data_IF_539869976431
#
_entry.id   IF_539869976431
#
_cell.length_a   1.000
_cell.length_b   1.000
_cell.length_c   1.000
_cell.angle_alpha   90.00
_cell.angle_beta   90.00
_cell.angle_gamma   90.00
#
_symmetry.space_group_name_H-M   'P 1'
#
loop_
_entity.id
_entity.type
_entity.pdbx_description
1 polymer ?
#
# COMPACT_ATOMS: atom_id res chain seq x y z
N UNK A 1 6.29 -12.28 -4.19
CA UNK A 1 6.37 -11.80 -4.22
C UNK A 1 5.16 -10.39 -4.12
N UNK A 2 5.04 -9.57 -3.45
CA UNK A 2 3.71 -8.96 -3.12
C UNK A 2 4.04 -7.31 -3.21
N UNK A 3 2.87 -6.43 -2.85
CA UNK A 3 3.09 -5.18 -3.27
C UNK A 3 2.23 -4.71 -1.97
N UNK A 4 3.12 -4.28 -0.97
CA UNK A 4 2.28 -3.44 0.63
C UNK A 4 2.00 -1.95 0.27
N UNK A 5 1.19 -1.66 0.29
CA UNK A 5 0.16 -0.12 0.04
C UNK A 5 0.03 0.51 1.28
N UNK A 6 0.66 1.22 2.04
CA UNK A 6 0.27 2.13 3.03
C UNK A 6 -0.39 3.60 2.45
N UNK A 7 -1.26 4.35 2.72
CA UNK A 7 -1.45 5.22 2.94
C UNK A 7 -0.91 6.53 3.63
N UNK A 8 -0.25 7.08 3.34
CA UNK A 8 0.74 8.45 3.61
C UNK A 8 0.56 8.94 5.29
N UNK A 9 -0.79 9.22 5.54
CA UNK A 9 -1.41 9.98 6.01
C UNK A 9 -2.73 9.52 7.34
N UNK A 10 -2.48 8.48 7.98
CA UNK A 10 -3.44 7.96 9.14
C UNK A 10 -3.33 9.00 10.10
N UNK A 11 -4.91 8.48 10.60
CA UNK A 11 -5.57 9.09 11.55
C UNK A 11 -4.86 8.77 13.31
N UNK A 12 -4.83 10.11 14.02
CA UNK A 12 -4.58 9.01 15.56
C UNK A 12 -5.72 8.20 15.94
N UNK A 13 -6.48 8.32 15.54
CA UNK A 13 -8.20 7.15 15.71
C UNK A 13 -7.87 6.03 15.32
N UNK A 14 -7.32 6.35 14.21
CA UNK A 14 -7.61 4.67 13.32
C UNK A 14 -5.87 4.10 13.98
N UNK A 15 -4.32 5.01 14.02
CA UNK A 15 -3.70 4.48 14.29
C UNK A 15 -3.97 4.21 15.73
N UNK A 16 -4.80 3.99 16.96
CA UNK A 16 -5.27 3.56 17.80
C UNK A 16 -6.06 2.37 17.69
N UNK A 17 -7.00 2.31 16.89
CA UNK A 17 -7.88 1.36 16.50
C UNK A 17 -7.14 0.08 16.15
N UNK A 18 -6.19 0.27 14.88
CA UNK A 18 -4.99 -1.09 14.22
C UNK A 18 -3.92 -1.32 15.53
N UNK A 19 -3.38 -0.16 16.40
CA UNK A 19 -2.84 -1.31 17.63
C UNK A 19 -3.42 -2.19 18.64
N UNK A 20 -5.01 -2.08 18.86
CA UNK A 20 -5.65 -2.42 19.67
C UNK A 20 -6.31 -3.42 18.98
N UNK A 21 -6.02 -3.82 17.69
CA UNK A 21 -6.65 -5.20 17.22
C UNK A 21 -5.57 -5.86 16.74
N UNK A 22 -3.89 -5.32 16.62
CA UNK A 22 -2.82 -5.84 16.70
C UNK A 22 -3.06 -6.65 18.22
N UNK A 23 -2.92 -6.11 18.95
CA UNK A 23 -2.77 -6.59 20.35
C UNK A 23 -3.47 -7.74 20.53
N UNK A 24 -5.12 -7.37 20.20
CA UNK A 24 -5.56 -8.78 20.37
C UNK A 24 -5.35 -10.09 19.67
N UNK A 25 -5.19 -9.57 18.63
CA UNK A 25 -4.89 -10.25 17.42
C UNK A 25 -3.30 -11.22 17.86
N UNK A 26 -2.48 -10.41 18.32
CA UNK A 26 -1.34 -11.32 18.82
C UNK A 26 -1.72 -11.80 20.36
N UNK A 27 -2.72 -11.93 21.33
CA UNK A 27 -3.48 -12.03 22.46
C UNK A 27 -3.46 -13.70 21.82
N UNK A 28 -4.25 -13.58 21.09
CA UNK A 28 -5.06 -14.55 20.38
C UNK A 28 -4.46 -15.68 20.27
N UNK A 29 -3.19 -15.24 18.88
CA UNK A 29 -2.22 -16.25 18.58
C UNK A 29 -1.08 -16.53 19.36
N UNK A 30 -0.85 -16.19 20.42
CA UNK A 30 0.27 -16.49 21.58
C UNK A 30 -1.17 -17.67 22.50
N UNK A 31 -2.14 -17.09 22.47
CA UNK A 31 -3.05 -18.18 23.43
C UNK A 31 -3.49 -19.35 22.73
N UNK A 32 -3.14 -19.79 21.48
CA UNK A 32 -3.06 -21.08 20.83
C UNK A 32 -2.42 -21.46 20.61
N UNK A 33 -0.80 -20.46 20.25
CA UNK A 33 0.57 -21.23 20.41
C UNK A 33 0.86 -22.36 21.77
N UNK A 34 0.63 -21.35 22.83
CA UNK A 34 0.52 -21.44 23.95
C UNK A 34 -0.11 -23.27 24.59
N UNK A 35 -0.89 -23.67 23.44
CA UNK A 35 -2.10 -25.01 23.22
C UNK A 35 -0.94 -26.21 23.47
N UNK A 36 0.29 -25.76 22.69
CA UNK A 36 0.87 -26.68 21.98
C UNK A 36 0.41 -28.04 21.71
N UNK A 37 -0.96 -28.35 20.99
CA UNK A 37 -1.54 -29.35 20.56
C UNK A 37 -1.43 -29.59 18.95
N UNK A 38 -1.74 -30.64 18.17
CA UNK A 38 -2.06 -30.70 17.03
C UNK A 38 -3.12 -30.17 16.50
N UNK A 39 -3.05 -29.35 15.01
CA UNK A 39 -4.03 -28.38 14.50
C UNK A 39 -5.66 -28.97 14.66
N UNK A 40 -5.88 -30.59 14.37
CA UNK A 40 -7.14 -31.26 14.58
C UNK A 40 -7.40 -31.26 15.84
N UNK A 41 -6.92 -30.68 17.55
CA UNK A 41 -7.58 -31.02 18.36
C UNK A 41 -8.58 -29.95 17.91
N UNK A 42 -10.05 -30.53 19.22
CA UNK A 42 -10.69 -29.58 19.15
C UNK A 42 -10.65 -28.10 19.91
N UNK A 43 -9.66 -28.07 20.78
CA UNK A 43 -9.30 -26.87 21.44
C UNK A 43 -8.31 -25.98 20.52
N UNK A 44 -7.35 -26.72 19.99
CA UNK A 44 -6.71 -26.10 18.53
C UNK A 44 -7.52 -25.27 17.60
N UNK A 45 -8.69 -25.46 17.14
CA UNK A 45 -9.35 -25.51 16.54
C UNK A 45 -10.34 -24.41 16.97
N UNK A 46 -10.36 -24.52 18.12
CA UNK A 46 -11.60 -23.10 18.86
C UNK A 46 -10.67 -21.92 18.97
N UNK A 47 -9.59 -22.27 19.28
CA UNK A 47 -8.48 -21.32 19.09
C UNK A 47 -7.95 -20.48 18.08
N UNK A 48 -7.94 -21.23 17.37
CA UNK A 48 -7.63 -20.92 15.56
C UNK A 48 -8.59 -19.91 15.12
N UNK A 49 -10.10 -20.28 15.40
CA UNK A 49 -11.32 -19.28 15.06
C UNK A 49 -11.10 -18.11 15.75
N UNK A 50 -10.80 -17.84 16.79
CA UNK A 50 -10.66 -16.87 17.60
C UNK A 50 -9.28 -16.16 16.91
N UNK A 51 -8.30 -16.26 16.43
CA UNK A 51 -7.05 -15.91 15.62
C UNK A 51 -7.98 -15.42 14.35
N UNK A 52 -8.43 -16.14 13.50
CA UNK A 52 -9.44 -15.38 12.16
C UNK A 52 -9.93 -14.35 12.71
N UNK A 53 -11.05 -14.64 13.61
CA UNK A 53 -12.13 -13.38 13.91
C UNK A 53 -11.17 -12.37 14.53
N UNK A 54 -10.26 -12.84 15.51
CA UNK A 54 -9.30 -11.16 15.80
C UNK A 54 -8.11 -10.79 14.55
N UNK A 55 -8.28 -11.55 13.62
CA UNK A 55 -7.25 -11.30 12.56
C UNK A 55 -8.13 -10.23 11.50
N UNK A 56 -9.57 -10.91 11.27
CA UNK A 56 -10.47 -9.89 10.45
C UNK A 56 -10.57 -8.89 10.62
N UNK A 57 -10.56 -8.95 12.51
CA UNK A 57 -10.84 -7.47 13.26
C UNK A 57 -9.63 -6.41 13.06
N UNK A 58 -8.73 -6.79 13.16
CA UNK A 58 -7.41 -6.08 12.24
C UNK A 58 -7.30 -5.29 11.13
N UNK A 59 -7.73 -6.47 10.07
CA UNK A 59 -7.89 -6.26 8.93
C UNK A 59 -9.11 -5.08 8.44
N UNK A 60 -10.30 -5.05 9.17
CA UNK A 60 -10.88 -4.38 9.40
C UNK A 60 -10.46 -2.88 9.93
N UNK A 61 -9.81 -3.00 10.57
CA UNK A 61 -9.77 -1.78 11.18
C UNK A 61 -8.77 -1.02 10.16
N UNK A 62 -7.58 -1.91 9.70
CA UNK A 62 -6.34 -1.21 9.43
C UNK A 62 -7.00 -1.21 7.95
N UNK A 63 -7.34 -0.06 7.45
CA UNK A 63 -8.20 1.02 6.14
C UNK A 63 -7.52 1.43 5.48
N UNK A 64 -5.90 1.68 6.29
CA UNK A 64 -4.81 2.11 5.37
C UNK A 64 -3.85 1.71 4.63
N UNK A 65 -3.92 0.50 4.70
CA UNK A 65 -3.13 -0.20 4.14
C UNK A 65 -4.07 -1.84 3.35
N UNK A 66 -3.46 -1.81 1.73
CA UNK A 66 -3.87 -2.76 0.83
C UNK A 66 -2.88 -3.51 0.82
N UNK A 67 -2.68 -5.24 0.44
CA UNK A 67 -2.11 -5.80 -0.07
C UNK A 67 -2.53 -6.17 -1.40
N UNK A 68 -1.67 -6.61 -2.69
CA UNK A 68 -1.85 -7.29 -3.71
C UNK A 68 -0.71 -8.31 -3.57
N UNK A 69 -0.82 -9.14 -4.01
CA UNK A 69 0.21 -10.48 -4.80
C UNK A 69 0.74 -10.45 -6.04
N UNK A 70 1.66 -10.54 -6.41
CA UNK A 70 2.42 -10.30 -7.74
C UNK A 70 1.36 -10.69 -8.92
N UNK A 71 0.23 -11.47 -8.96
CA UNK A 71 -0.41 -11.51 -9.88
C UNK A 71 -1.59 -10.59 -9.66
N UNK A 72 -2.01 -10.28 -8.52
CA UNK A 72 -3.41 -9.50 -8.09
C UNK A 72 -2.56 -8.21 -8.78
N UNK A 73 -1.40 -7.80 -8.51
CA UNK A 73 -1.04 -6.44 -8.51
C UNK A 73 -1.10 -6.42 -10.61
N UNK A 74 -0.07 -7.44 -10.98
CA UNK A 74 -0.48 -7.48 -12.70
C UNK A 74 -1.93 -7.30 -13.18
N UNK A 75 -3.09 -8.29 -12.49
CA UNK A 75 -4.51 -7.98 -12.56
C UNK A 75 -4.95 -7.06 -12.89
N UNK A 76 -4.74 -5.79 -11.48
CA UNK A 76 -5.02 -4.76 -11.32
C UNK A 76 -4.74 -3.80 -12.23
N UNK A 77 -3.41 -4.09 -12.42
CA UNK A 77 -2.93 -3.11 -13.53
C UNK A 77 -3.65 -2.93 -15.00
N UNK A 78 -3.85 -4.32 -15.36
CA UNK A 78 -4.72 -4.48 -16.71
C UNK A 78 -6.29 -3.96 -16.55
N UNK A 79 -6.96 -4.12 -15.17
CA UNK A 79 -8.28 -3.85 -15.13
C UNK A 79 -8.37 -2.10 -15.35
N UNK A 80 -7.36 -1.63 -14.65
CA UNK A 80 -7.07 -0.01 -14.17
C UNK A 80 -6.75 0.55 -15.47
N UNK A 81 -6.21 -0.49 -16.47
CA UNK A 81 -5.20 0.27 -17.47
C UNK A 81 -6.90 -0.08 -18.92
N UNK A 82 -7.66 -0.76 -18.54
CA UNK A 82 -8.61 -0.58 -19.61
C UNK A 82 -9.86 0.19 -19.10
N UNK A 83 -9.98 0.84 -17.90
CA UNK A 83 -10.73 1.51 -17.38
C UNK A 83 -10.06 3.34 -17.40
N UNK A 84 -9.19 3.60 -18.09
CA UNK A 84 -8.43 4.55 -18.19
C UNK A 84 -8.05 5.76 -17.05
N UNK A 85 -7.35 4.11 -16.02
CA UNK A 85 -7.20 4.95 -14.35
C UNK A 85 -5.53 4.93 -14.36
N UNK A 86 -4.99 4.09 -15.57
CA UNK A 86 -3.41 4.31 -15.25
C UNK A 86 -2.89 4.69 -16.93
N UNK A 87 -1.73 5.42 -16.28
CA UNK A 87 -0.79 6.08 -18.09
C UNK A 87 0.20 4.97 -17.77
N UNK A 88 0.81 4.83 -19.22
CA UNK A 88 2.45 4.26 -19.68
C UNK A 88 2.78 5.65 -20.69
N UNK A 89 3.60 4.92 -21.58
CA UNK A 89 4.24 5.68 -22.41
C UNK A 89 5.27 7.02 -22.40
N UNK A 90 5.28 7.29 -21.36
CA UNK A 90 6.13 8.19 -20.75
C UNK A 90 7.69 8.04 -20.75
N UNK A 91 7.80 9.60 -21.11
CA UNK A 91 9.63 9.27 -20.43
C UNK A 91 9.74 9.38 -18.93
N UNK A 92 10.31 8.86 -18.01
CA UNK A 92 10.67 8.45 -17.11
C UNK A 92 11.74 9.00 -16.66
N UNK A 93 12.04 10.22 -15.38
CA UNK A 93 13.75 10.61 -15.36
C UNK A 93 14.55 9.44 -15.08
N UNK A 94 15.55 9.83 -15.21
CA UNK A 94 16.49 8.62 -14.83
C UNK A 94 16.47 8.62 -13.02
N UNK A 95 16.80 7.40 -12.48
CA UNK A 95 17.25 7.06 -11.38
C UNK A 95 18.17 8.05 -10.62
N UNK A 96 18.29 9.08 -9.30
CA UNK A 96 18.69 9.48 -9.11
C UNK A 96 20.76 8.91 -8.55
N UNK A 97 21.75 9.33 -8.88
CA UNK A 97 23.06 8.78 -8.57
C UNK A 97 23.38 9.07 -7.40
N UNK A 98 23.22 7.97 -7.14
CA UNK A 98 24.05 7.94 -5.14
C UNK A 98 24.89 8.02 -5.00
N UNK A 99 25.66 9.06 -4.23
CA UNK A 99 26.69 9.84 -4.25
C UNK A 99 27.75 8.77 -3.34
N UNK A 100 29.52 8.81 -4.11
CA UNK A 100 30.08 8.11 -3.80
C UNK A 100 30.50 8.28 -2.15
N UNK A 101 30.66 7.07 -1.36
CA UNK A 101 30.63 6.78 -0.11
C UNK A 101 29.44 7.11 0.64
N UNK A 102 28.37 7.65 -0.16
CA UNK A 102 27.05 7.14 1.24
C UNK A 102 26.61 5.79 0.87
N UNK A 103 26.14 5.09 1.69
CA UNK A 103 26.16 3.68 1.66
C UNK A 103 24.16 3.48 1.72
N UNK A 104 23.78 2.38 1.42
CA UNK A 104 22.08 1.83 1.74
C UNK A 104 21.69 2.14 2.91
N UNK A 105 22.59 1.90 3.99
CA UNK A 105 22.24 2.08 5.44
C UNK A 105 22.25 3.56 5.82
N UNK A 106 22.96 4.20 5.16
CA UNK A 106 23.01 5.66 5.92
C UNK A 106 21.57 5.92 5.25
N UNK A 107 21.13 5.89 4.37
CA UNK A 107 20.23 6.54 3.35
C UNK A 107 18.56 5.63 4.06
N UNK A 108 18.60 4.56 4.29
CA UNK A 108 17.58 3.82 5.04
C UNK A 108 17.37 4.40 6.61
N UNK A 109 18.39 4.54 7.36
CA UNK A 109 18.62 5.15 8.92
C UNK A 109 18.17 6.94 8.63
N UNK A 110 18.19 7.03 7.30
CA UNK A 110 18.22 8.70 7.43
C UNK A 110 16.53 9.34 7.08
N UNK A 111 16.14 8.02 6.41
CA UNK A 111 14.27 8.07 5.98
C UNK A 111 13.62 7.69 7.01
N UNK A 112 14.04 6.57 8.08
CA UNK A 112 13.45 6.37 9.33
C UNK A 112 13.95 7.16 10.54
N UNK A 113 14.23 7.88 10.73
CA UNK A 113 14.24 9.52 11.46
C UNK A 113 13.94 9.80 12.34
N UNK A 114 13.28 9.85 13.15
CA UNK A 114 12.31 10.59 13.98
C UNK A 114 12.60 12.33 14.06
N UNK A 115 12.10 13.24 13.29
CA UNK A 115 12.47 14.67 13.03
C UNK A 115 13.25 15.03 15.00
N UNK A 116 14.53 15.63 15.11
CA UNK A 116 14.57 16.13 16.50
C UNK A 116 15.20 14.74 17.39
N UNK A 117 15.73 13.67 16.74
CA UNK A 117 16.36 12.86 17.67
C UNK A 117 17.87 12.56 16.69
N UNK A 118 18.81 11.93 16.99
CA UNK A 118 19.81 11.37 16.39
C UNK A 118 21.49 11.96 16.47
N UNK A 119 22.02 11.17 15.85
CA UNK A 119 23.53 12.30 15.69
C UNK A 119 23.09 12.85 13.95
N UNK A 120 23.72 14.15 13.84
CA UNK A 120 23.47 14.68 12.57
C UNK A 120 23.95 13.72 11.46
N UNK A 121 23.05 14.12 10.32
CA UNK A 121 23.50 12.58 9.20
C UNK A 121 24.39 14.06 8.27
N UNK A 122 25.70 13.18 7.55
CA UNK A 122 25.94 13.87 6.62
C UNK A 122 25.13 14.90 5.39
N UNK A 123 25.70 16.12 5.09
CA UNK A 123 24.71 17.14 4.29
C UNK A 123 24.08 15.44 2.79
N UNK A 124 25.59 15.19 2.51
CA UNK A 124 25.35 14.06 0.81
C UNK A 124 23.93 13.25 1.11
N UNK A 125 23.62 12.78 2.38
CA UNK A 125 22.93 11.90 2.48
C UNK A 125 21.39 12.37 2.66
N UNK A 126 21.30 13.41 3.31
CA UNK A 126 20.26 14.45 3.21
C UNK A 126 19.94 15.14 1.85
N UNK A 127 20.57 15.06 1.23
CA UNK A 127 20.49 15.65 -0.31
C UNK A 127 19.98 15.07 -1.05
N UNK A 128 20.61 13.74 -0.93
CA UNK A 128 20.45 12.21 -2.04
C UNK A 128 19.31 11.83 -1.66
N UNK A 129 18.46 11.54 -0.22
CA UNK A 129 17.34 11.37 0.26
C UNK A 129 16.29 12.46 -0.12
N UNK A 130 16.61 13.53 -0.13
CA UNK A 130 15.08 14.32 -1.01
C UNK A 130 15.43 14.33 -2.39
N UNK A 131 16.27 14.18 -3.06
CA UNK A 131 16.26 13.68 -4.78
C UNK A 131 15.81 12.54 -5.22
N UNK A 132 15.59 11.57 -4.04
CA UNK A 132 15.47 10.08 -4.41
C UNK A 132 13.84 10.09 -4.10
N UNK A 133 13.20 11.09 -2.99
CA UNK A 133 11.49 11.53 -2.45
C UNK A 133 11.55 12.03 -3.77
N UNK A 134 12.16 12.90 -3.99
CA UNK A 134 11.43 13.41 -5.28
C UNK A 134 10.95 12.59 -6.68
N UNK A 135 11.87 11.46 -6.89
CA UNK A 135 12.11 11.19 -8.26
C UNK A 135 11.00 9.94 -7.70
N UNK A 136 10.89 9.31 -6.56
CA UNK A 136 9.58 8.33 -6.00
C UNK A 136 8.51 9.18 -6.32
N UNK A 137 8.11 9.90 -6.13
CA UNK A 137 7.27 10.73 -6.17
C UNK A 137 6.48 11.57 -7.37
N UNK A 138 7.66 11.21 -8.04
CA UNK A 138 7.41 12.16 -9.82
C UNK A 138 6.30 11.20 -10.69
N UNK A 139 5.45 12.60 -11.00
CA UNK A 139 4.31 11.81 -11.59
C UNK A 139 4.57 12.99 -12.89
N UNK A 140 3.15 12.90 -13.84
CA UNK A 140 2.95 13.93 -15.18
C UNK A 140 2.30 14.33 -14.76
N UNK A 141 2.93 16.04 -15.39
CA UNK A 141 2.05 17.06 -14.68
C UNK A 141 1.53 18.14 -16.20
N UNK A 142 -0.16 18.15 -16.51
CA UNK A 142 -0.89 17.09 -15.45
C UNK A 142 -1.08 16.06 -14.82
N UNK A 143 -1.86 15.67 -14.00
CA UNK A 143 -2.01 14.10 -13.47
C UNK A 143 -3.35 13.97 -14.85
N UNK A 144 -3.23 12.92 -15.36
CA UNK A 144 -4.30 12.17 -15.88
C UNK A 144 -4.72 10.78 -16.12
N UNK A 145 -4.06 10.40 -14.80
CA UNK A 145 -3.97 8.92 -14.33
C UNK A 145 -2.69 8.60 -13.31
N UNK A 146 -2.97 7.26 -13.13
CA UNK A 146 -1.60 6.42 -12.06
C UNK A 146 -0.62 6.34 -13.15
N UNK A 147 0.36 6.70 -12.73
CA UNK A 147 1.66 6.31 -13.58
C UNK A 147 1.99 4.62 -13.24
N UNK A 148 1.68 3.81 -14.30
CA UNK A 148 1.95 2.55 -14.14
C UNK A 148 3.15 1.77 -13.91
N UNK A 149 4.33 2.61 -14.16
CA UNK A 149 5.65 1.72 -13.40
C UNK A 149 5.80 1.81 -12.16
N UNK A 150 4.94 2.92 -11.51
CA UNK A 150 4.84 2.64 -9.52
C UNK A 150 4.36 1.40 -9.17
N UNK A 151 3.61 0.65 -10.08
CA UNK A 151 2.97 -0.61 -9.55
C UNK A 151 3.60 -2.04 -10.25
N UNK A 152 5.11 -1.14 -10.58
CA UNK A 152 5.64 -2.56 -11.15
C UNK A 152 6.85 -2.94 -9.93
N UNK A 153 7.21 -2.11 -9.30
CA UNK A 153 8.51 -2.50 -8.08
C UNK A 153 8.43 -1.52 -6.65
N UNK A 154 8.92 -2.43 -6.07
CA UNK A 154 8.77 -2.52 -4.66
C UNK A 154 9.31 -1.07 -3.91
N UNK A 155 9.96 0.03 -4.62
CA UNK A 155 11.19 1.05 -4.51
C UNK A 155 10.56 2.17 -3.89
N UNK A 156 9.32 2.37 -2.53
CA UNK A 156 8.84 3.07 -2.12
C UNK A 156 8.01 4.26 -2.74
N UNK A 157 7.28 3.76 -4.03
CA UNK A 157 6.58 4.55 -5.07
C UNK A 157 5.58 5.59 -4.24
N UNK A 158 5.21 6.94 -4.52
CA UNK A 158 3.94 7.34 -4.31
C UNK A 158 3.49 7.49 -5.16
N UNK A 159 2.01 7.16 -4.69
CA UNK A 159 1.31 7.53 -6.29
C UNK A 159 0.57 8.87 -5.34
N UNK A 160 0.54 9.35 -5.64
CA UNK A 160 -0.06 11.34 -5.43
C UNK A 160 -1.30 11.63 -5.43
N UNK A 161 -2.27 11.88 -4.29
CA UNK A 161 -3.35 12.49 -4.42
C UNK A 161 -3.84 12.96 -5.88
N UNK A 162 -2.99 13.61 -7.02
CA UNK A 162 -3.42 14.08 -8.41
C UNK A 162 -3.91 13.00 -9.19
N UNK A 163 -2.52 12.37 -8.97
CA UNK A 163 -3.05 10.72 -10.07
C UNK A 163 -4.00 9.85 -9.54
N UNK A 164 -4.17 9.68 -8.41
CA UNK A 164 -5.89 9.34 -7.75
C UNK A 164 -6.88 9.89 -8.05
N UNK A 165 -6.72 10.98 -7.89
CA UNK A 165 -8.09 12.13 -8.35
C UNK A 165 -8.88 11.59 -9.93
N UNK A 166 -7.10 11.99 -11.05
CA UNK A 166 -7.70 11.61 -12.19
C UNK A 166 -7.81 10.21 -12.72
N UNK A 167 -7.53 9.28 -12.05
CA UNK A 167 -7.70 7.61 -12.35
C UNK A 167 -9.23 7.66 -11.71
N UNK A 168 -9.74 8.23 -10.66
CA UNK A 168 -11.25 8.13 -9.99
C UNK A 168 -11.59 8.81 -11.17
N UNK A 169 -11.58 9.82 -11.74
CA UNK A 169 -12.13 10.20 -12.70
C UNK A 169 -12.68 9.64 -14.03
N UNK A 170 -11.30 8.97 -14.33
CA UNK A 170 -11.65 7.95 -15.51
C UNK A 170 -12.57 6.53 -15.32
N UNK A 171 -12.54 6.34 -13.85
CA UNK A 171 -13.16 5.17 -13.60
C UNK A 171 -14.72 5.68 -13.46
N UNK A 172 -15.02 7.07 -13.03
CA UNK A 172 -16.50 7.23 -12.74
C UNK A 172 -17.51 7.22 -14.21
N UNK A 173 -16.56 7.24 -15.34
CA UNK A 173 -17.13 7.64 -16.81
C UNK A 173 -17.98 5.84 -17.03
N UNK A 174 -16.88 4.93 -16.59
CA UNK A 174 -18.19 3.66 -16.43
C UNK A 174 -19.13 3.14 -16.11
N UNK A 175 -20.14 2.16 -16.48
CA UNK A 175 -21.23 1.80 -15.63
C UNK A 175 -20.84 0.62 -14.83
N UNK A 176 -21.10 0.52 -13.82
CA UNK A 176 -21.37 -0.97 -13.32
C UNK A 176 -21.29 -2.12 -13.80
N UNK A 177 -21.99 -2.23 -14.40
CA UNK A 177 -22.12 -3.72 -15.93
C UNK A 177 -20.55 -3.45 -16.83
N UNK A 178 -20.36 -2.57 -16.93
CA UNK A 178 -18.83 -2.29 -17.35
C UNK A 178 -17.72 -2.79 -16.79
N UNK A 179 -17.77 -2.18 -15.44
CA UNK A 179 -17.00 -2.71 -14.88
C UNK A 179 -16.62 -3.57 -14.11
N UNK A 180 -17.49 -4.83 -13.97
CA UNK A 180 -18.18 -5.98 -13.80
C UNK A 180 -17.63 -6.94 -14.87
N UNK A 181 -17.83 -6.55 -15.99
CA UNK A 181 -17.22 -7.20 -17.23
C UNK A 181 -15.76 -7.49 -17.43
N UNK A 182 -15.53 -5.83 -17.22
CA UNK A 182 -13.73 -5.56 -17.11
C UNK A 182 -12.98 -6.21 -15.80
N UNK A 183 -13.43 -5.96 -14.86
CA UNK A 183 -13.03 -6.58 -13.57
C UNK A 183 -12.60 -8.08 -13.59
N UNK A 184 -14.08 -8.79 -14.50
CA UNK A 184 -14.00 -10.26 -14.71
C UNK A 184 -14.60 -10.95 -13.35
N UNK A 185 -13.97 -12.20 -12.94
CA UNK A 185 -14.28 -13.01 -11.42
C UNK A 185 -15.91 -13.15 -11.95
N UNK A 186 -15.13 -13.94 -10.45
CA UNK A 186 -16.46 -14.06 -8.92
C UNK A 186 -17.16 -12.86 -8.52
N UNK A 187 -18.19 -13.41 -7.32
CA UNK A 187 -18.25 -12.12 -6.40
C UNK A 187 -17.27 -11.76 -5.73
N UNK A 188 -16.32 -12.69 -5.37
CA UNK A 188 -15.17 -12.12 -4.43
C UNK A 188 -14.25 -11.38 -4.92
N UNK A 189 -14.22 -11.55 -6.51
CA UNK A 189 -12.81 -10.77 -6.81
C UNK A 189 -13.52 -8.95 -7.10
N UNK A 190 -14.77 -8.87 -7.22
CA UNK A 190 -15.69 -7.65 -7.58
C UNK A 190 -15.87 -6.68 -6.42
N UNK A 191 -15.73 -7.82 -5.19
CA UNK A 191 -16.33 -7.13 -3.95
C UNK A 191 -14.40 -6.57 -3.24
N UNK A 192 -13.47 -7.31 -3.57
CA UNK A 192 -12.17 -6.93 -3.40
C UNK A 192 -11.63 -5.49 -4.46
N UNK A 193 -11.90 -5.54 -5.55
CA UNK A 193 -12.01 -4.62 -6.36
C UNK A 193 -12.59 -3.59 -6.38
N UNK A 194 -14.14 -3.75 -5.40
CA UNK A 194 -14.75 -2.35 -4.91
C UNK A 194 -14.04 -2.01 -3.30
N UNK A 195 -13.20 -2.85 -2.88
CA UNK A 195 -12.22 -2.62 -1.57
C UNK A 195 -11.28 -1.61 -2.32
N UNK A 196 -10.92 -2.36 -3.19
CA UNK A 196 -9.49 -1.23 -3.81
C UNK A 196 -9.80 0.27 -4.59
N UNK A 197 -11.33 0.43 -4.68
CA UNK A 197 -11.82 1.44 -4.78
C UNK A 197 -11.94 2.47 -3.83
N UNK A 198 -12.51 2.25 -2.68
CA UNK A 198 -12.87 2.39 -1.22
C UNK A 198 -11.86 3.13 -1.06
N UNK A 199 -10.41 2.19 -1.34
CA UNK A 199 -8.97 3.00 -1.09
C UNK A 199 -8.56 3.87 -1.43
N UNK A 200 -8.61 3.79 -2.74
CA UNK A 200 -7.78 5.03 -3.53
C UNK A 200 -8.75 6.42 -2.85
N UNK A 201 -10.21 6.20 -3.17
CA UNK A 201 -10.44 7.28 -2.47
C UNK A 201 -10.44 7.91 -1.19
N UNK A 202 -9.67 6.97 -0.29
CA UNK A 202 -9.31 7.52 0.91
C UNK A 202 -8.24 7.62 0.87
N UNK A 203 -7.10 7.64 0.06
CA UNK A 203 -6.04 7.91 -0.23
C UNK A 203 -5.84 9.30 -0.58
N UNK A 204 -6.82 9.43 -1.62
CA UNK A 204 -7.01 10.92 -2.21
C UNK A 204 -7.04 12.16 -1.41
N UNK A 205 -7.58 11.93 0.10
CA UNK A 205 -7.61 12.76 0.81
C UNK A 205 -6.39 13.07 1.80
N UNK A 206 -5.40 11.71 1.61
CA UNK A 206 -4.67 11.42 2.94
C UNK A 206 -3.05 11.00 2.77
N UNK A 207 -2.84 12.24 1.40
CA UNK A 207 -1.54 12.30 0.90
C UNK A 207 -0.90 10.99 -0.03
N UNK A 208 -1.95 10.41 -0.43
CA UNK A 208 -1.92 9.18 -1.74
C UNK A 208 -1.27 8.07 -0.62
N UNK A 209 -0.33 6.91 -1.43
CA UNK A 209 0.08 6.21 -0.50
C UNK A 209 1.28 5.79 -1.42
N UNK A 210 2.18 4.66 -0.84
CA UNK A 210 3.66 4.24 -1.25
C UNK A 210 2.83 2.96 -1.58
N UNK A 211 4.00 2.29 -2.58
CA UNK A 211 4.29 0.87 -2.86
C UNK A 211 5.06 0.36 -2.50
N UNK A 212 5.21 -0.68 -1.81
CA UNK A 212 6.01 -1.83 -0.89
C UNK A 212 6.28 -2.99 -1.42
#
# INVERSE_FOLDING_TARGET
>A
MGYDMFIEVVSDDEAAKVRAAEDAFHAAARSRDALNLPPGHSDFVEAQEEVERTYKVLRDADSSYFRLNIWGMSRYCEVMDQLGMVVSGYELPPFPHQPDGVTREEIDAFGDRVPGEGTPFRPEVAAYWKQLLAHLSWHIEPAFGIALHKFCTNDGWLITPEEITAALESYRVHSAEEVKVIVGGDAEELDYWTQWIAYLQRAQHRGGFRVW
#
